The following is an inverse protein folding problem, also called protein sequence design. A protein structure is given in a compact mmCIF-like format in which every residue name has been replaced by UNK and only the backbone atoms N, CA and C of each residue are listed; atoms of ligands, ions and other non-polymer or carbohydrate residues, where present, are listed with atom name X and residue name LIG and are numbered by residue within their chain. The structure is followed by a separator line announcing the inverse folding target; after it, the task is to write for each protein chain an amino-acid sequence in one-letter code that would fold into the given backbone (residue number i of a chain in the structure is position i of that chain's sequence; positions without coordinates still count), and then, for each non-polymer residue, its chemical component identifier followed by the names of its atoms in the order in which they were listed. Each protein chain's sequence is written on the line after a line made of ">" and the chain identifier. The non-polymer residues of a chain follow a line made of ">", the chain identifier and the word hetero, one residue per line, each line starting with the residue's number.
data_IF_665004359346
#
_entry.id   IF_665004359346
#
_cell.length_a   1.000
_cell.length_b   1.000
_cell.length_c   1.000
_cell.angle_alpha   90.00
_cell.angle_beta   90.00
_cell.angle_gamma   90.00
#
_symmetry.space_group_name_H-M   'P 1'
#
loop_
_entity.id
_entity.type
_entity.pdbx_description
1 polymer ?
#
# COMPACT_ATOMS: atom_id res chain seq x y z
N UNK A 1 8.89 -26.10 -8.23
CA UNK A 1 9.96 -25.53 -8.35
C UNK A 1 9.83 -23.84 -8.70
N UNK A 2 8.87 -24.17 -9.74
CA UNK A 2 8.81 -22.54 -10.38
C UNK A 2 7.62 -21.69 -10.11
N UNK A 3 6.52 -22.58 -10.00
CA UNK A 3 5.46 -22.22 -9.54
C UNK A 3 5.64 -21.85 -7.47
N UNK A 4 5.91 -22.55 -6.89
CA UNK A 4 6.08 -22.42 -5.46
C UNK A 4 7.34 -21.08 -5.43
N UNK A 5 8.09 -20.57 -6.39
CA UNK A 5 8.80 -18.68 -5.93
C UNK A 5 7.93 -17.86 -6.60
N UNK A 6 7.13 -18.15 -7.60
CA UNK A 6 5.90 -17.33 -8.24
C UNK A 6 5.05 -16.86 -6.91
N UNK A 7 4.51 -17.47 -6.05
CA UNK A 7 3.94 -17.98 -5.04
C UNK A 7 4.51 -17.29 -3.77
N UNK A 8 5.98 -17.64 -3.72
CA UNK A 8 6.65 -17.07 -2.56
C UNK A 8 6.66 -15.04 -2.83
N UNK A 9 6.65 -14.75 -4.00
CA UNK A 9 6.60 -13.21 -4.79
C UNK A 9 5.36 -12.97 -4.82
N UNK A 10 4.21 -13.85 -4.56
CA UNK A 10 2.69 -12.75 -4.77
C UNK A 10 2.53 -12.98 -3.20
N UNK A 11 2.79 -13.57 -2.21
CA UNK A 11 2.96 -13.79 -0.79
C UNK A 11 3.71 -11.84 -0.32
N UNK A 12 5.02 -12.00 -0.45
CA UNK A 12 5.48 -10.62 -0.05
C UNK A 12 5.08 -9.73 -0.58
N UNK A 13 4.35 -9.44 -1.81
CA UNK A 13 3.61 -8.42 -2.41
C UNK A 13 2.62 -8.06 -1.03
N UNK A 14 2.03 -9.58 -1.12
CA UNK A 14 0.62 -9.32 0.11
C UNK A 14 1.03 -8.55 1.12
N UNK A 15 2.45 -8.90 1.82
CA UNK A 15 3.14 -8.15 2.80
C UNK A 15 3.24 -6.88 2.91
N UNK A 16 3.79 -6.42 1.96
CA UNK A 16 3.79 -4.81 1.15
C UNK A 16 2.86 -4.09 1.06
N UNK A 17 1.76 -4.81 0.82
CA UNK A 17 0.51 -4.03 0.09
C UNK A 17 0.15 -3.65 1.45
N UNK A 18 0.02 -5.27 2.84
CA UNK A 18 -0.82 -4.97 4.26
C UNK A 18 0.07 -3.37 4.73
N UNK A 19 1.28 -3.60 4.69
CA UNK A 19 2.30 -2.43 4.84
C UNK A 19 2.02 -0.90 4.88
N UNK A 20 1.77 -1.09 3.04
CA UNK A 20 0.90 0.14 2.54
C UNK A 20 -0.49 0.51 2.99
N UNK A 21 -1.05 -0.52 3.26
CA UNK A 21 -2.83 0.11 4.07
C UNK A 21 -2.43 0.37 5.20
N UNK A 22 -1.63 -0.26 6.26
CA UNK A 22 -1.52 -0.12 7.34
C UNK A 22 -0.78 1.94 7.84
N UNK A 23 -0.25 2.10 6.54
CA UNK A 23 0.73 3.31 6.35
C UNK A 23 -0.77 4.63 5.87
N UNK A 24 -1.64 4.29 5.02
CA UNK A 24 -2.26 4.66 4.58
C UNK A 24 -3.33 4.81 6.08
N UNK A 25 -3.94 4.05 6.42
CA UNK A 25 -4.64 3.94 7.75
C UNK A 25 -4.50 4.95 8.29
N UNK A 26 -3.08 4.68 8.98
CA UNK A 26 -2.27 5.74 10.52
C UNK A 26 -2.40 7.24 9.90
N UNK A 27 -2.18 7.60 8.16
CA UNK A 27 -2.80 8.91 7.89
C UNK A 27 -4.62 9.59 8.38
N UNK A 28 -5.47 8.67 7.76
CA UNK A 28 -6.60 8.98 7.69
C UNK A 28 -7.31 8.81 8.94
N UNK A 29 -6.84 7.92 10.14
CA UNK A 29 -7.64 7.97 11.38
C UNK A 29 -7.71 9.41 11.93
N UNK A 30 -8.89 9.59 12.44
CA UNK A 30 -8.83 10.88 12.94
C UNK A 30 -8.68 12.01 12.24
N UNK A 31 -8.98 11.83 10.59
CA UNK A 31 -8.71 12.97 9.64
C UNK A 31 -9.88 13.54 9.68
N UNK A 32 -11.71 12.93 9.97
CA UNK A 32 -12.42 14.09 10.03
C UNK A 32 -12.38 14.76 11.69
N UNK A 33 -11.70 14.92 12.51
CA UNK A 33 -11.27 15.64 13.71
C UNK A 33 -10.31 16.81 13.17
N UNK A 34 -9.26 16.56 12.54
CA UNK A 34 -8.04 16.81 12.13
C UNK A 34 -8.29 18.27 10.95
N UNK A 35 -7.93 19.34 11.30
CA UNK A 35 -8.07 20.84 10.33
C UNK A 35 -8.24 20.89 9.05
N UNK A 36 -6.66 20.33 9.29
CA UNK A 36 -6.63 19.77 7.39
C UNK A 36 -5.63 18.94 7.40
N UNK A 37 -5.39 17.93 6.64
CA UNK A 37 -4.19 17.17 6.09
C UNK A 37 -3.51 18.28 5.20
N UNK A 38 -1.97 17.59 5.64
CA UNK A 38 -0.79 18.31 5.00
C UNK A 38 -0.68 18.01 3.14
N UNK A 39 -0.35 18.24 2.46
CA UNK A 39 0.01 18.07 1.60
C UNK A 39 1.21 17.07 1.25
N UNK A 40 1.78 17.09 2.65
CA UNK A 40 2.78 15.61 2.26
C UNK A 40 2.43 14.19 2.91
N UNK A 41 1.47 14.59 3.63
CA UNK A 41 0.35 13.43 3.80
C UNK A 41 -0.26 13.03 2.78
N UNK A 42 -1.13 13.41 2.09
CA UNK A 42 -1.60 13.25 0.78
C UNK A 42 -0.49 13.08 -0.02
N UNK A 43 0.71 13.42 -0.17
CA UNK A 43 1.37 12.75 -1.18
C UNK A 43 2.07 11.21 -0.62
N UNK A 44 1.98 11.36 0.92
CA UNK A 44 2.96 10.60 1.54
C UNK A 44 1.80 8.89 1.15
N UNK A 45 0.48 9.29 1.33
CA UNK A 45 -0.82 8.29 1.09
C UNK A 45 -1.19 7.67 -0.77
N UNK A 46 -0.89 8.52 -1.36
CA UNK A 46 -0.76 8.90 -3.01
C UNK A 46 0.05 7.57 -3.20
N UNK A 47 1.71 7.79 -2.68
CA UNK A 47 2.65 7.20 -2.96
C UNK A 47 2.34 5.53 -2.82
N UNK A 48 2.00 5.31 -1.72
CA UNK A 48 0.99 4.00 -1.02
C UNK A 48 0.43 3.11 -1.89
N UNK A 49 -0.21 4.09 -2.30
CA UNK A 49 -1.54 3.49 -3.18
C UNK A 49 -0.82 3.46 -4.19
N UNK A 50 -0.29 4.07 -5.26
CA UNK A 50 0.90 4.20 -6.24
C UNK A 50 1.36 2.53 -6.37
N UNK A 51 2.39 2.26 -5.32
CA UNK A 51 3.33 0.80 -5.29
C UNK A 51 2.18 0.03 -4.84
N UNK A 52 1.10 -0.04 -4.40
CA UNK A 52 0.37 -1.01 -4.27
C UNK A 52 -0.51 -1.36 -5.35
N UNK A 53 -1.02 -0.34 -6.44
CA UNK A 53 -1.00 -0.42 -7.86
C UNK A 53 -0.43 -1.14 -8.72
N UNK A 54 1.14 -0.51 -8.73
CA UNK A 54 2.07 -1.33 -9.76
C UNK A 54 2.21 -2.94 -9.23
N UNK A 55 2.26 -3.06 -7.67
CA UNK A 55 2.83 -4.59 -7.48
C UNK A 55 1.72 -5.25 -7.93
N UNK A 56 0.33 -5.16 -8.03
CA UNK A 56 -0.99 -5.66 -8.15
C UNK A 56 -1.01 -5.79 -9.36
N UNK A 57 -0.41 -4.81 -10.36
CA UNK A 57 -0.41 -4.98 -11.98
C UNK A 57 0.74 -6.25 -12.02
N UNK A 58 2.06 -5.81 -11.67
CA UNK A 58 3.13 -7.23 -11.88
C UNK A 58 2.18 -8.74 -11.22
N UNK A 59 1.76 -8.65 -10.07
CA UNK A 59 1.53 -10.11 -9.73
C UNK A 59 0.17 -10.29 -10.72
N UNK A 60 -0.63 -9.87 -11.61
CA UNK A 60 -1.85 -10.17 -11.96
C UNK A 60 -2.99 -10.29 -11.43
N UNK A 61 -3.24 -9.18 -10.17
CA UNK A 61 -4.31 -9.53 -9.25
C UNK A 61 -4.88 -8.64 -9.74
#
# INVERSE_FOLDING_TARGET
>A
MTQDKEREIQLQFLEEAQDHLDAIESKLIGVSSRVELTRQEVDAMLRSAHSIKGGAAMMEF
#
